data_IF_582990884631
#
_entry.id   IF_582990884631
#
_cell.length_a   1.000
_cell.length_b   1.000
_cell.length_c   1.000
_cell.angle_alpha   90.00
_cell.angle_beta   90.00
_cell.angle_gamma   90.00
#
_symmetry.space_group_name_H-M   'P 1'
#
loop_
_entity.id
_entity.type
_entity.pdbx_description
1 polymer ?
#
# COMPACT_ATOMS: atom_id res chain seq x y z
N UNK A 1 -1.29 1.01 -9.56
CA UNK A 1 -0.43 2.12 -9.06
C UNK A 1 -1.13 3.26 -8.87
N UNK A 2 -1.81 4.26 -9.41
CA UNK A 2 -2.40 5.10 -9.33
C UNK A 2 -2.99 5.62 -8.19
N UNK A 3 -4.31 4.24 -8.11
CA UNK A 3 -4.74 4.42 -7.58
C UNK A 3 -4.71 3.57 -5.45
N UNK A 4 -3.53 3.73 -5.88
CA UNK A 4 -2.29 3.55 -4.68
C UNK A 4 -2.00 4.66 -4.31
N UNK A 5 -1.62 5.63 -4.93
CA UNK A 5 -1.19 6.80 -5.24
C UNK A 5 -2.37 7.78 -4.40
N UNK A 6 -3.28 7.57 -4.79
CA UNK A 6 -4.51 7.85 -4.17
C UNK A 6 -4.54 8.02 -2.80
N UNK A 7 -5.07 6.36 -2.55
CA UNK A 7 -4.74 5.74 -1.60
C UNK A 7 -3.69 6.78 -0.05
N UNK A 8 -2.39 6.49 -0.61
CA UNK A 8 -1.41 7.58 0.10
C UNK A 8 -2.05 9.48 0.66
N UNK A 9 -2.31 9.76 -0.75
CA UNK A 9 -2.71 10.86 -0.86
C UNK A 9 -3.80 10.98 0.52
N UNK A 10 -4.76 10.35 -0.06
CA UNK A 10 -5.87 10.53 1.24
C UNK A 10 -5.43 10.13 2.36
N UNK A 11 -4.54 9.70 2.91
CA UNK A 11 -4.33 9.25 4.24
C UNK A 11 -3.42 10.33 4.58
N UNK A 12 -2.61 11.11 4.04
CA UNK A 12 -1.40 12.11 4.37
C UNK A 12 -2.44 13.05 4.55
N UNK A 13 -3.39 13.76 3.46
CA UNK A 13 -4.35 14.84 3.68
C UNK A 13 -5.30 14.80 4.10
N UNK A 14 -5.86 13.56 4.15
CA UNK A 14 -7.92 12.98 4.82
C UNK A 14 -8.48 13.85 3.59
N UNK A 15 -8.06 14.68 2.35
CA UNK A 15 -8.78 14.69 1.62
C UNK A 15 -9.69 13.75 0.57
N UNK A 16 -11.32 13.95 0.74
CA UNK A 16 -12.20 12.83 0.14
C UNK A 16 -11.73 12.37 -1.37
N UNK A 17 -11.39 13.75 -1.85
CA UNK A 17 -11.32 13.39 -3.92
C UNK A 17 -10.37 12.39 -4.14
N UNK A 18 -9.16 12.33 -3.16
CA UNK A 18 -8.05 11.63 -3.55
C UNK A 18 -8.91 10.11 -3.29
N UNK A 19 -9.72 9.77 -2.15
CA UNK A 19 -10.38 8.62 -2.14
C UNK A 19 -11.38 8.48 -2.66
N UNK A 20 -12.17 9.47 -3.24
CA UNK A 20 -13.08 8.81 -4.69
C UNK A 20 -12.45 8.44 -5.96
N UNK A 21 -11.36 8.79 -6.03
CA UNK A 21 -10.32 8.97 -7.59
C UNK A 21 -9.78 7.68 -7.01
N UNK A 22 -9.33 6.98 -5.83
CA UNK A 22 -8.83 5.45 -5.79
C UNK A 22 -10.18 4.75 -5.68
N UNK A 23 -11.19 4.54 -5.41
CA UNK A 23 -12.40 4.06 -5.82
C UNK A 23 -12.59 4.06 -7.44
N UNK A 24 -12.92 5.30 -8.31
CA UNK A 24 -12.83 4.78 -9.75
C UNK A 24 -11.91 4.56 -10.42
N UNK A 25 -10.33 4.60 -10.17
CA UNK A 25 -9.67 3.34 -10.51
C UNK A 25 -10.17 1.93 -10.59
N UNK A 26 -10.00 1.59 -9.26
CA UNK A 26 -10.56 0.25 -8.63
C UNK A 26 -12.10 -0.24 -9.41
N UNK A 27 -12.67 0.68 -9.84
CA UNK A 27 -14.12 0.60 -10.20
C UNK A 27 -13.58 0.11 -12.03
N UNK A 28 -12.43 0.85 -12.46
CA UNK A 28 -12.27 0.71 -14.00
C UNK A 28 -11.31 -0.51 -14.31
N UNK A 29 -10.73 -1.43 -13.08
CA UNK A 29 -9.99 -2.16 -13.43
C UNK A 29 -11.01 -3.64 -13.03
N UNK A 30 -12.06 -3.10 -12.02
CA UNK A 30 -12.99 -4.56 -12.17
C UNK A 30 -13.11 -5.72 -12.96
N UNK A 31 -13.95 -4.57 -14.17
CA UNK A 31 -14.22 -5.31 -15.26
C UNK A 31 -13.44 -6.11 -15.86
N UNK A 32 -12.26 -6.29 -15.59
CA UNK A 32 -10.99 -7.29 -15.83
C UNK A 32 -10.69 -8.46 -14.93
N UNK A 33 -11.03 -8.47 -14.01
CA UNK A 33 -10.82 -9.51 -12.78
C UNK A 33 -12.01 -10.15 -13.35
N UNK A 34 -10.98 -11.96 -13.43
CA UNK A 34 -12.46 -13.20 -13.44
C UNK A 34 -12.62 -13.45 -12.04
N UNK A 35 -14.02 -12.96 -12.18
CA UNK A 35 -14.67 -13.83 -11.65
C UNK A 35 -15.20 -15.52 -10.99
N UNK A 36 -15.60 -15.54 -9.74
CA UNK A 36 -15.80 -17.07 -9.72
C UNK A 36 -16.61 -17.42 -10.67
N UNK A 37 -17.53 -16.77 -11.05
CA UNK A 37 -18.60 -17.63 -12.44
C UNK A 37 -18.04 -17.08 -13.55
N UNK A 38 -17.10 -16.11 -14.49
CA UNK A 38 -16.57 -16.68 -15.14
C UNK A 38 -15.39 -17.64 -15.40
N UNK A 39 -14.47 -18.25 -14.19
CA UNK A 39 -14.21 -19.17 -13.88
C UNK A 39 -14.73 -20.61 -14.86
N UNK A 40 -15.74 -20.73 -13.78
CA UNK A 40 -17.29 -21.93 -13.28
C UNK A 40 -17.65 -22.27 -14.87
N UNK A 41 -17.84 -20.90 -15.96
CA UNK A 41 -18.14 -20.77 -16.83
C UNK A 41 -17.68 -21.32 -18.45
N UNK A 42 -16.06 -21.06 -18.08
CA UNK A 42 -15.16 -20.99 -18.72
C UNK A 42 -15.36 -19.85 -19.65
N UNK A 43 -15.60 -18.55 -19.43
CA UNK A 43 -16.15 -17.81 -20.74
C UNK A 43 -15.79 -16.27 -19.62
N UNK A 44 -15.24 -15.16 -20.25
CA UNK A 44 -15.33 -13.74 -19.39
C UNK A 44 -15.70 -12.44 -20.62
N UNK A 45 -16.39 -12.00 -20.44
CA UNK A 45 -17.43 -10.63 -20.83
C UNK A 45 -16.10 -9.80 -21.70
N UNK A 46 -14.82 -9.66 -21.60
CA UNK A 46 -14.05 -8.71 -22.01
C UNK A 46 -13.03 -10.00 -23.22
N UNK A 47 -13.15 -11.12 -23.00
CA UNK A 47 -12.41 -11.57 -23.92
C UNK A 47 -12.73 -12.83 -24.74
N UNK A 48 -12.67 -12.83 -25.67
CA UNK A 48 -13.29 -13.94 -27.12
C UNK A 48 -12.68 -15.45 -27.18
N UNK A 49 -11.73 -15.84 -25.84
CA UNK A 49 -11.29 -17.17 -26.16
C UNK A 49 -11.54 -17.97 -24.73
N UNK A 50 -12.17 -18.93 -24.98
CA UNK A 50 -11.66 -19.99 -23.48
C UNK A 50 -11.29 -19.95 -22.80
N UNK A 51 -11.91 -19.38 -21.51
CA UNK A 51 -11.31 -18.99 -20.21
C UNK A 51 -10.96 -20.76 -19.48
N UNK A 52 -9.89 -21.05 -19.06
CA UNK A 52 -9.59 -22.76 -18.37
C UNK A 52 -10.55 -22.19 -16.79
N UNK A 53 -11.14 -23.23 -16.55
CA UNK A 53 -11.90 -22.99 -15.07
C UNK A 53 -10.55 -22.75 -13.97
N UNK A 54 -9.88 -23.84 -14.16
CA UNK A 54 -8.39 -24.32 -13.35
C UNK A 54 -7.64 -24.36 -13.97
N UNK A 55 -6.35 -24.29 -13.37
CA UNK A 55 -4.46 -24.18 -13.61
C UNK A 55 -4.19 -25.09 -12.54
N UNK A 56 -3.58 -26.21 -12.76
CA UNK A 56 -2.67 -26.81 -12.00
C UNK A 56 -3.74 -27.65 -10.67
N UNK A 57 -4.78 -27.68 -11.11
CA UNK A 57 -5.89 -28.11 -9.95
C UNK A 57 -6.38 -26.99 -9.05
N UNK A 58 -5.63 -25.42 -9.19
CA UNK A 58 -6.13 -24.62 -8.37
C UNK A 58 -7.24 -23.52 -9.72
N UNK A 59 -7.92 -22.85 -8.67
CA UNK A 59 -8.83 -21.77 -9.79
C UNK A 59 -8.07 -20.57 -10.45
N UNK A 60 -8.33 -20.47 -11.33
CA UNK A 60 -7.97 -18.93 -12.02
C UNK A 60 -8.87 -17.75 -11.58
N UNK A 61 -10.16 -18.29 -11.01
CA UNK A 61 -10.41 -16.87 -10.72
C UNK A 61 -9.54 -15.58 -9.23
N UNK A 62 -10.15 -14.53 -9.51
CA UNK A 62 -9.12 -13.91 -9.00
C UNK A 62 -8.17 -13.19 -9.59
N UNK A 63 -7.77 -13.98 -10.76
CA UNK A 63 -7.10 -13.11 -11.38
C UNK A 63 -7.22 -12.12 -12.94
N UNK A 64 -6.45 -10.74 -12.58
CA UNK A 64 -7.00 -9.23 -13.35
C UNK A 64 -6.20 -9.17 -14.73
N UNK A 65 -6.85 -9.48 -15.44
CA UNK A 65 -6.44 -9.85 -17.31
C UNK A 65 -5.22 -8.73 -16.87
N UNK A 66 -4.21 -8.35 -18.12
CA UNK A 66 -3.59 -7.21 -18.20
C UNK A 66 -4.52 -6.27 -19.38
N UNK A 67 -4.61 -4.94 -18.76
CA UNK A 67 -5.87 -4.04 -19.53
C UNK A 67 -4.46 -3.75 -20.38
N UNK A 68 -3.83 -4.15 -21.55
CA UNK A 68 -3.08 -3.81 -22.58
C UNK A 68 -4.04 -4.09 -23.94
N UNK A 69 -3.90 -2.49 -24.93
CA UNK A 69 -4.39 -2.48 -25.75
C UNK A 69 -3.44 -2.94 -26.83
N UNK A 70 -3.34 -4.52 -26.67
CA UNK A 70 -3.09 -5.31 -28.51
C UNK A 70 -4.42 -5.07 -29.25
N UNK A 71 -5.54 -4.84 -28.68
CA UNK A 71 -7.11 -4.95 -29.18
C UNK A 71 -7.27 -6.60 -29.37
N UNK A 72 -6.25 -7.84 -28.43
CA UNK A 72 -6.38 -8.88 -28.56
C UNK A 72 -7.65 -9.36 -28.00
N UNK A 73 -8.36 -9.63 -27.74
CA UNK A 73 -9.40 -10.21 -26.96
C UNK A 73 -9.04 -11.89 -26.69
N UNK A 74 -8.12 -12.05 -27.08
CA UNK A 74 -7.25 -13.61 -27.23
C UNK A 74 -6.37 -13.87 -26.59
N UNK A 75 -5.67 -13.06 -25.82
CA UNK A 75 -4.44 -13.01 -24.43
C UNK A 75 -5.71 -13.33 -23.25
N UNK A 76 -4.92 -14.08 -22.66
CA UNK A 76 -5.43 -14.83 -20.79
C UNK A 76 -4.17 -14.09 -20.05
N UNK A 77 -3.49 -13.43 -20.75
CA UNK A 77 -2.16 -12.76 -19.87
C UNK A 77 -2.59 -12.11 -18.50
N UNK A 78 -1.91 -11.88 -17.34
CA UNK A 78 -1.65 -11.77 -16.05
C UNK A 78 -1.01 -11.51 -15.38
N UNK A 79 -0.20 -10.14 -15.49
CA UNK A 79 1.00 -9.75 -14.52
C UNK A 79 0.90 -9.11 -13.39
N UNK A 80 1.72 -9.72 -12.52
CA UNK A 80 2.16 -9.53 -11.11
C UNK A 80 2.25 -8.24 -10.71
N UNK A 81 2.50 -7.04 -11.05
CA UNK A 81 2.36 -5.47 -10.96
C UNK A 81 0.92 -5.28 -11.01
N UNK A 82 0.18 -5.47 -11.71
CA UNK A 82 -1.68 -5.17 -12.27
C UNK A 82 -2.19 -5.86 -10.76
N UNK A 83 -1.99 -7.17 -10.88
CA UNK A 83 -2.55 -8.25 -9.76
C UNK A 83 -2.45 -7.62 -8.71
N UNK A 84 -0.87 -7.31 -7.55
CA UNK A 84 -0.99 -7.15 -6.91
C UNK A 84 -1.37 -5.46 -6.89
N UNK A 85 -1.63 -4.56 -7.26
CA UNK A 85 -1.43 -3.08 -7.34
C UNK A 85 -3.40 -3.78 -7.32
N UNK A 86 -3.98 -4.30 -7.62
CA UNK A 86 -5.36 -4.78 -7.70
C UNK A 86 -5.71 -5.11 -6.45
N UNK A 87 -4.81 -6.12 -5.93
CA UNK A 87 -5.49 -6.85 -4.43
C UNK A 87 -4.79 -5.29 -3.49
N UNK A 88 -3.98 -5.05 -3.45
CA UNK A 88 -3.31 -3.74 -2.57
C UNK A 88 -4.59 -2.86 -2.55
N UNK A 89 -5.22 -2.04 -3.42
CA UNK A 89 -6.08 -0.96 -3.71
C UNK A 89 -7.00 -1.50 -3.40
N UNK A 90 -7.55 -3.22 -3.31
CA UNK A 90 -8.79 -3.40 -2.92
C UNK A 90 -8.66 -3.88 -0.99
N UNK A 91 -7.78 -4.01 -0.93
CA UNK A 91 -7.17 -4.43 0.42
C UNK A 91 -7.11 -2.69 1.55
N UNK A 92 -6.87 -1.85 0.90
CA UNK A 92 -7.28 -0.75 1.58
C UNK A 92 -8.57 0.06 1.46
N UNK A 93 -9.16 -0.10 0.31
CA UNK A 93 -10.61 0.35 0.33
C UNK A 93 -11.43 -0.41 1.01
N UNK A 94 -11.10 -1.91 1.05
CA UNK A 94 -11.55 -2.77 2.31
C UNK A 94 -11.49 -1.94 3.94
N UNK A 95 -9.60 -1.81 3.53
CA UNK A 95 -9.65 -1.29 5.35
C UNK A 95 -10.65 0.19 6.29
N UNK A 96 -11.22 1.21 4.66
CA UNK A 96 -11.00 2.09 5.05
C UNK A 96 -12.92 2.04 5.11
N UNK A 97 -13.33 1.40 4.38
CA UNK A 97 -14.74 1.15 3.96
C UNK A 97 -15.74 0.16 4.45
N UNK A 98 -15.06 -1.00 4.82
CA UNK A 98 -15.38 -2.28 5.18
C UNK A 98 -16.67 -2.77 4.13
N UNK A 99 -16.43 -2.50 3.30
CA UNK A 99 -17.22 -2.65 2.15
C UNK A 99 -16.57 -4.34 1.66
N UNK A 100 -17.78 -5.26 1.67
CA UNK A 100 -17.53 -6.59 1.36
C UNK A 100 -16.45 -6.63 -0.06
N UNK A 101 -17.65 -5.99 -0.89
CA UNK A 101 -17.16 -5.81 -2.21
C UNK A 101 -15.30 -6.29 -2.59
N UNK A 102 -14.76 -5.40 -1.88
CA UNK A 102 -13.18 -4.67 -1.80
C UNK A 102 -12.63 -6.25 -1.14
N UNK A 103 -13.62 -6.75 0.13
CA UNK A 103 -12.75 -7.57 0.86
C UNK A 103 -12.56 -9.04 -0.58
N UNK A 104 -13.87 -8.90 -0.99
CA UNK A 104 -14.09 -9.95 -1.88
C UNK A 104 -12.85 -10.24 -3.44
N UNK A 105 -12.92 -9.24 -3.28
CA UNK A 105 -12.00 -8.97 -4.39
C UNK A 105 -10.38 -8.89 -4.26
N UNK A 106 -10.30 -8.25 -2.61
CA UNK A 106 -9.04 -8.40 -2.44
C UNK A 106 -8.39 -10.03 -2.18
N UNK A 107 -9.42 -11.17 -1.30
CA UNK A 107 -9.41 -12.09 -0.97
C UNK A 107 -8.90 -13.32 -2.36
N UNK A 108 -10.01 -12.72 -3.40
CA UNK A 108 -9.89 -13.56 -4.42
C UNK A 108 -8.50 -13.58 -5.54
N UNK A 109 -7.96 -12.30 -5.42
CA UNK A 109 -7.00 -11.84 -5.84
C UNK A 109 -5.74 -12.56 -5.01
N UNK A 110 -5.60 -12.19 -3.34
CA UNK A 110 -4.71 -12.96 -3.27
C UNK A 110 -4.62 -14.52 -3.34
N UNK A 111 -5.81 -15.21 -3.30
CA UNK A 111 -5.68 -16.52 -3.61
C UNK A 111 -4.90 -17.08 -5.28
N UNK A 112 -5.32 -16.11 -6.04
CA UNK A 112 -4.46 -16.34 -7.58
C UNK A 112 -3.34 -16.31 -7.53
N UNK A 113 -2.94 -15.34 -7.05
CA UNK A 113 -0.96 -14.86 -6.33
C UNK A 113 -0.85 -16.02 -6.05
N UNK A 114 -1.40 -16.49 -4.93
CA UNK A 114 -0.53 -17.68 -3.77
C UNK A 114 -0.92 -19.21 -4.51
N UNK A 115 -2.02 -19.32 -6.05
CA UNK A 115 -1.91 -20.42 -6.90
C UNK A 115 -1.01 -20.28 -7.89
N UNK A 116 -0.71 -19.18 -8.25
CA UNK A 116 -0.40 -19.10 -9.86
C UNK A 116 1.22 -18.29 -10.04
N UNK A 117 1.39 -17.12 -8.91
CA UNK A 117 2.55 -15.79 -9.09
C UNK A 117 3.54 -16.67 -8.02
N UNK A 118 2.82 -16.90 -7.04
CA UNK A 118 4.31 -17.39 -6.03
C UNK A 118 5.19 -18.52 -6.19
N UNK A 119 6.28 -18.16 -5.95
CA UNK A 119 7.37 -19.20 -5.90
C UNK A 119 7.73 -19.88 -5.23
N UNK A 120 7.36 -20.52 -3.84
CA UNK A 120 7.96 -21.05 -2.93
C UNK A 120 9.47 -21.50 -2.45
N UNK A 121 10.03 -22.21 -3.81
CA UNK A 121 11.53 -22.04 -4.10
C UNK A 121 12.22 -21.28 -3.81
N UNK A 122 11.86 -20.00 -4.53
CA UNK A 122 12.31 -18.76 -4.78
C UNK A 122 12.22 -17.37 -3.52
N UNK A 123 11.18 -17.62 -3.12
CA UNK A 123 10.33 -16.81 -2.10
C UNK A 123 9.81 -15.62 -2.52
N UNK A 124 9.54 -15.58 -4.18
CA UNK A 124 8.91 -14.60 -4.55
C UNK A 124 7.79 -14.30 -5.51
N UNK A 125 7.02 -13.41 -6.25
CA UNK A 125 6.41 -13.17 -7.43
C UNK A 125 6.67 -13.51 -8.30
N UNK A 126 6.26 -14.43 -9.04
CA UNK A 126 6.71 -14.50 -10.72
C UNK A 126 5.77 -13.27 -11.43
N UNK A 127 6.57 -12.36 -12.11
CA UNK A 127 6.22 -11.26 -13.22
C UNK A 127 5.03 -11.82 -14.05
N UNK A 128 5.03 -13.06 -14.27
CA UNK A 128 3.77 -13.06 -15.52
C UNK A 128 3.05 -14.42 -15.40
N UNK A 129 1.79 -14.82 -15.54
CA UNK A 129 1.31 -15.94 -15.56
C UNK A 129 0.41 -15.99 -16.98
N UNK A 130 0.26 -16.99 -17.85
CA UNK A 130 -0.30 -17.33 -19.08
C UNK A 130 -1.23 -18.32 -18.67
N UNK A 131 -2.63 -18.30 -18.23
CA UNK A 131 -3.73 -19.14 -17.80
C UNK A 131 -4.34 -19.78 -19.33
N UNK A 132 -4.15 -19.52 -20.43
CA UNK A 132 -3.75 -20.29 -21.81
C UNK A 132 -3.10 -21.62 -21.63
N UNK A 133 -2.01 -21.02 -21.12
CA UNK A 133 -1.11 -22.75 -21.21
C UNK A 133 -0.73 -23.03 -19.57
N UNK A 134 -1.60 -22.11 -18.38
CA UNK A 134 -1.66 -22.96 -16.70
C UNK A 134 0.30 -22.75 -16.39
N UNK A 135 0.85 -21.85 -17.29
CA UNK A 135 2.70 -21.74 -16.78
C UNK A 135 3.01 -20.27 -16.37
N UNK A 136 4.09 -20.33 -15.47
CA UNK A 136 4.76 -18.85 -15.75
C UNK A 136 5.33 -18.79 -16.95
N UNK A 137 5.22 -17.37 -17.77
CA UNK A 137 6.19 -17.22 -18.80
C UNK A 137 7.45 -17.10 -18.93
N UNK A 138 8.27 -16.50 -18.28
CA UNK A 138 9.53 -16.40 -17.65
C UNK A 138 9.75 -16.19 -16.57
N UNK A 139 11.41 -16.80 -16.38
CA UNK A 139 11.95 -17.13 -15.01
C UNK A 139 11.72 -15.04 -14.15
N UNK A 140 11.24 -14.74 -14.34
CA UNK A 140 11.54 -13.02 -13.97
C UNK A 140 10.97 -12.54 -13.11
N UNK A 141 11.42 -12.11 -11.90
CA UNK A 141 10.91 -12.04 -10.75
C UNK A 141 11.70 -10.74 -10.19
N UNK A 142 10.83 -9.43 -10.02
CA UNK A 142 11.53 -8.39 -9.55
C UNK A 142 11.14 -7.87 -8.21
N UNK A 143 11.64 -7.13 -7.63
CA UNK A 143 11.21 -6.70 -6.48
C UNK A 143 9.81 -6.31 -6.08
N UNK A 144 9.35 -5.49 -6.93
CA UNK A 144 8.25 -4.89 -6.99
C UNK A 144 6.82 -5.81 -7.10
N UNK A 145 7.31 -6.78 -7.89
CA UNK A 145 5.89 -7.69 -7.87
C UNK A 145 5.77 -7.85 -6.79
N UNK A 146 6.28 -8.87 -5.89
CA UNK A 146 6.82 -9.35 -4.56
C UNK A 146 6.61 -7.99 -3.04
N UNK A 147 6.65 -7.17 -3.96
CA UNK A 147 6.01 -5.46 -2.67
C UNK A 147 5.06 -5.63 -2.65
N UNK A 148 4.44 -5.11 -3.97
CA UNK A 148 2.91 -4.78 -3.97
C UNK A 148 2.22 -5.86 -3.60
N UNK A 149 2.27 -7.14 -3.92
CA UNK A 149 1.68 -8.47 -2.79
C UNK A 149 1.66 -8.24 -1.56
N UNK A 150 3.30 -8.18 -1.23
CA UNK A 150 3.30 -7.82 0.81
C UNK A 150 2.60 -6.42 0.99
N UNK A 151 2.42 -5.76 0.38
CA UNK A 151 1.68 -4.35 0.75
C UNK A 151 0.51 -4.87 1.21
N UNK A 152 -0.48 -4.72 -0.02
CA UNK A 152 -1.82 -5.16 -0.40
C UNK A 152 -1.99 -6.42 1.14
N UNK A 153 -1.24 -7.37 0.59
CA UNK A 153 -1.41 -8.60 2.37
C UNK A 153 -1.48 -8.17 3.44
N UNK A 154 -0.48 -7.16 3.99
CA UNK A 154 -0.32 -6.64 4.80
C UNK A 154 -1.35 -6.21 5.87
N UNK A 155 -1.65 -4.90 4.88
CA UNK A 155 -3.06 -4.46 4.55
C UNK A 155 -4.27 -5.61 5.06
N UNK A 156 -4.08 -6.33 3.92
CA UNK A 156 -5.47 -7.38 4.17
C UNK A 156 -5.42 -7.87 5.41
N UNK A 157 -4.39 -8.73 5.84
CA UNK A 157 -4.59 -9.83 7.33
C UNK A 157 -4.56 -8.74 8.43
N UNK A 158 -3.89 -7.29 8.56
CA UNK A 158 -4.13 -6.71 9.66
C UNK A 158 -5.75 -6.25 9.74
N UNK A 159 -6.30 -5.70 8.78
CA UNK A 159 -7.73 -5.09 8.77
C UNK A 159 -8.70 -6.96 9.21
N UNK A 160 -8.39 -7.84 8.69
CA UNK A 160 -8.90 -8.97 8.88
C UNK A 160 -8.95 -9.89 10.28
N UNK A 161 -7.55 -8.88 10.91
CA UNK A 161 -6.70 -10.45 12.09
C UNK A 161 -6.67 -11.98 11.51
N UNK A 162 -6.51 -12.31 10.28
CA UNK A 162 -6.55 -13.58 10.43
C UNK A 162 -5.00 -13.79 10.18
N UNK A 163 -4.76 -14.63 11.08
CA UNK A 163 -3.60 -15.22 11.99
C UNK A 163 -2.49 -16.41 10.66
N UNK A 164 -3.55 -16.70 9.64
CA UNK A 164 -2.68 -17.54 8.24
C UNK A 164 -2.27 -16.25 7.42
N UNK A 165 -3.12 -15.41 7.32
CA UNK A 165 -2.61 -14.25 6.21
C UNK A 165 -1.54 -13.18 7.08
N UNK A 166 -1.42 -13.12 8.90
CA UNK A 166 -0.52 -12.19 9.20
C UNK A 166 1.15 -13.61 8.87
N UNK A 167 0.81 -14.49 9.02
CA UNK A 167 1.84 -15.69 9.15
C UNK A 167 2.70 -15.73 7.79
N UNK A 168 1.54 -15.86 6.78
CA UNK A 168 1.84 -15.63 5.16
C UNK A 168 2.94 -13.90 4.65
N UNK A 169 2.65 -12.85 5.13
CA UNK A 169 2.55 -11.62 5.10
C UNK A 169 4.25 -12.01 6.12
N UNK A 170 4.52 -12.14 7.27
CA UNK A 170 5.55 -12.17 7.67
C UNK A 170 6.70 -13.31 7.37
N UNK A 171 6.51 -14.19 6.53
CA UNK A 171 6.86 -15.20 5.57
C UNK A 171 7.21 -14.72 4.23
N UNK A 172 6.47 -14.12 3.41
CA UNK A 172 7.01 -12.76 2.32
C UNK A 172 7.86 -11.76 2.15
N UNK A 173 7.61 -11.33 3.81
CA UNK A 173 8.59 -10.46 4.25
C UNK A 173 9.77 -10.79 4.35
N UNK A 174 10.24 -11.93 4.78
CA UNK A 174 11.33 -12.96 5.41
C UNK A 174 12.04 -13.32 3.90
N UNK A 175 10.89 -13.80 3.09
CA UNK A 175 11.84 -14.10 1.94
C UNK A 175 12.54 -12.89 0.91
N UNK A 176 11.59 -11.99 1.23
CA UNK A 176 11.87 -10.62 0.50
C UNK A 176 13.38 -10.30 0.74
N UNK A 177 13.61 -10.66 2.44
CA UNK A 177 14.97 -9.52 2.59
C UNK A 177 16.15 -11.05 3.14
N UNK A 178 16.11 -12.26 2.22
CA UNK A 178 17.08 -13.48 2.52
C UNK A 178 17.74 -12.67 1.49
N UNK A 179 19.24 -13.06 2.13
CA UNK A 179 20.04 -12.62 1.09
C UNK A 179 19.94 -13.97 0.08
N UNK A 180 19.89 -13.51 -1.30
CA UNK A 180 19.34 -13.53 -2.85
C UNK A 180 20.16 -13.20 -3.85
N UNK A 181 20.34 -14.24 -4.44
CA UNK A 181 20.95 -13.84 -5.70
C UNK A 181 20.10 -13.16 -6.77
N UNK A 182 18.70 -13.45 -6.22
CA UNK A 182 17.21 -12.86 -7.07
C UNK A 182 17.85 -11.22 -7.48
N UNK A 183 18.08 -10.16 -6.30
CA UNK A 183 17.96 -8.89 -6.41
C UNK A 183 18.89 -8.43 -4.93
N UNK A 184 19.56 -9.17 -4.44
CA UNK A 184 20.63 -8.47 -3.16
C UNK A 184 21.93 -9.01 -3.82
N UNK A 185 22.81 -8.39 -3.38
CA UNK A 185 24.39 -8.59 -3.72
C UNK A 185 24.77 -8.78 -2.39
N UNK A 186 26.46 -9.63 -2.10
CA UNK A 186 26.88 -10.22 -1.02
C UNK A 186 26.69 -9.41 0.37
N UNK A 187 26.61 -7.96 0.41
CA UNK A 187 26.35 -6.92 1.33
C UNK A 187 24.97 -7.11 1.71
N UNK A 188 24.00 -7.75 0.89
CA UNK A 188 22.57 -7.40 1.27
C UNK A 188 21.91 -6.16 0.92
N UNK A 189 22.90 -5.51 -0.25
CA UNK A 189 22.11 -3.85 -0.89
C UNK A 189 21.21 -4.40 -2.17
N UNK A 190 20.21 -3.97 -2.21
CA UNK A 190 19.38 -4.04 -3.74
C UNK A 190 20.01 -3.95 -4.69
N UNK A 191 19.84 -5.06 -5.35
CA UNK A 191 20.53 -5.24 -7.09
C UNK A 191 19.51 -5.27 -8.01
N UNK A 192 18.77 -4.36 -8.56
CA UNK A 192 18.09 -4.15 -9.06
C UNK A 192 18.37 -3.21 -10.41
N UNK A 193 17.97 -3.83 -11.62
CA UNK A 193 17.81 -2.81 -13.37
C UNK A 193 19.45 -3.73 -13.74
N UNK A 194 18.76 -3.92 -14.85
CA UNK A 194 19.84 -4.34 -15.71
C UNK A 194 20.58 -3.61 -17.09
N UNK A 195 19.81 -2.54 -16.69
CA UNK A 195 19.63 -1.35 -18.19
C UNK A 195 20.69 -0.31 -17.33
N UNK A 196 21.53 0.47 -18.33
CA UNK A 196 22.16 1.47 -18.31
C UNK A 196 21.28 2.41 -17.35
N UNK A 197 22.40 2.81 -16.01
CA UNK A 197 21.37 3.46 -14.86
C UNK A 197 21.78 5.00 -15.45
N UNK A 198 21.85 5.73 -16.86
CA UNK A 198 21.19 6.97 -17.57
C UNK A 198 20.29 6.50 -18.42
N UNK A 199 19.60 5.71 -18.62
CA UNK A 199 18.38 5.23 -19.05
C UNK A 199 17.45 5.30 -18.33
N UNK A 200 16.28 6.23 -18.66
CA UNK A 200 15.01 6.16 -18.15
C UNK A 200 14.20 4.87 -17.99
N UNK A 201 14.59 3.95 -17.00
CA UNK A 201 14.18 2.67 -17.22
C UNK A 201 13.58 2.45 -16.09
N UNK A 202 12.01 2.20 -15.99
CA UNK A 202 11.15 2.14 -14.69
C UNK A 202 12.00 0.77 -13.79
N UNK A 203 12.75 -0.01 -14.08
CA UNK A 203 13.88 -1.13 -13.38
C UNK A 203 14.08 -0.31 -12.30
N UNK A 204 14.48 0.82 -12.57
CA UNK A 204 15.23 1.33 -11.72
C UNK A 204 14.69 1.64 -9.97
N UNK A 205 13.05 2.17 -10.72
CA UNK A 205 12.26 1.87 -9.40
C UNK A 205 11.53 1.02 -8.36
N UNK A 206 11.98 -0.29 -8.94
CA UNK A 206 11.42 -1.25 -8.54
C UNK A 206 11.79 -1.52 -6.99
N UNK A 207 12.83 -1.90 -6.47
CA UNK A 207 13.36 -1.87 -5.56
C UNK A 207 12.71 -0.75 -4.54
N UNK A 208 12.34 0.65 -4.61
CA UNK A 208 11.74 1.41 -3.88
C UNK A 208 10.23 0.89 -3.35
N UNK A 209 9.53 0.37 -4.57
CA UNK A 209 8.05 -0.14 -3.90
C UNK A 209 8.22 -1.57 -3.01
N UNK A 210 9.19 -3.01 -3.16
CA UNK A 210 9.77 -3.39 -2.34
C UNK A 210 9.95 -2.48 -0.78
N UNK A 211 10.62 -1.63 -0.76
CA UNK A 211 11.38 -0.88 0.50
C UNK A 211 9.96 -0.45 1.43
N UNK A 212 9.00 0.30 0.45
CA UNK A 212 7.59 0.93 1.09
C UNK A 212 6.88 -0.16 1.66
N UNK A 213 6.85 -1.28 0.98
CA UNK A 213 5.94 -2.64 1.06
C UNK A 213 6.41 -3.29 2.63
N UNK A 214 7.68 -3.30 2.82
CA UNK A 214 8.12 -3.91 3.90
C UNK A 214 8.19 -2.46 5.10
N UNK A 215 7.91 -1.39 4.79
CA UNK A 215 7.96 -0.52 5.41
C UNK A 215 6.28 -0.84 6.07
N UNK A 216 5.55 -0.45 5.07
CA UNK A 216 3.98 -0.60 5.30
C UNK A 216 3.64 -2.33 6.25
N UNK A 217 4.11 -3.30 6.15
CA UNK A 217 4.19 -4.30 6.61
C UNK A 217 4.69 -4.08 8.08
N UNK A 218 6.04 -3.96 8.50
CA UNK A 218 6.61 -3.33 9.45
C UNK A 218 6.08 -2.25 10.10
N UNK A 219 5.21 -1.52 9.79
CA UNK A 219 4.41 -0.51 10.68
C UNK A 219 2.64 -1.48 11.38
N UNK A 220 2.68 -2.48 10.74
CA UNK A 220 1.78 -3.10 10.96
C UNK A 220 1.93 -4.50 11.88
N UNK A 221 3.13 -4.74 12.00
CA UNK A 221 3.73 -5.96 12.99
C UNK A 221 3.44 -5.31 14.28
N UNK A 222 4.17 -6.32 15.08
CA UNK A 222 4.02 -6.22 16.64
C UNK A 222 5.61 -5.46 16.94
N UNK A 223 5.70 -4.14 17.42
CA UNK A 223 6.67 -3.50 17.85
C UNK A 223 8.03 -4.85 18.64
N UNK A 224 9.20 -4.89 17.93
CA UNK A 224 10.13 -5.23 18.43
C UNK A 224 10.01 -7.01 18.11
N UNK A 225 9.23 -7.66 17.41
CA UNK A 225 9.31 -8.90 16.57
C UNK A 225 10.33 -9.06 16.01
N UNK A 226 10.41 -10.60 15.92
CA UNK A 226 11.42 -11.05 14.60
C UNK A 226 11.61 -10.30 13.36
N UNK A 227 10.65 -10.01 12.67
CA UNK A 227 10.38 -9.52 11.26
C UNK A 227 10.41 -7.63 11.57
N UNK A 228 9.42 -7.08 12.41
CA UNK A 228 10.00 -5.72 12.55
C UNK A 228 11.79 -5.62 12.63
N UNK A 229 12.67 -6.35 13.43
CA UNK A 229 13.64 -5.93 13.94
C UNK A 229 14.61 -6.14 12.57
N UNK A 230 14.36 -7.09 11.77
CA UNK A 230 14.88 -7.87 10.47
C UNK A 230 14.62 -6.65 9.28
N UNK A 231 12.99 -6.44 9.43
CA UNK A 231 13.05 -4.99 8.77
C UNK A 231 13.81 -4.27 8.43
N UNK A 232 13.76 -3.63 10.19
CA UNK A 232 14.88 -2.32 10.51
C UNK A 232 16.03 -2.76 9.98
N UNK A 233 16.57 -3.90 10.59
CA UNK A 233 18.36 -3.99 9.86
C UNK A 233 18.51 -4.04 8.53
N UNK A 234 17.53 -4.61 7.73
CA UNK A 234 17.57 -4.51 6.30
C UNK A 234 17.64 -3.15 5.18
N UNK A 235 16.63 -2.23 6.13
CA UNK A 235 16.10 -0.76 5.22
C UNK A 235 17.45 -0.16 5.13
N UNK A 236 18.09 -0.19 7.18
CA UNK A 236 18.96 0.19 7.76
C UNK A 236 20.67 0.16 6.55
N UNK A 237 20.36 -1.14 5.72
CA UNK A 237 21.10 -1.67 4.78
C UNK A 237 21.39 -0.70 3.28
N UNK A 238 20.33 -0.61 3.21
CA UNK A 238 19.66 0.64 2.31
C UNK A 238 20.26 2.04 2.18
N UNK A 239 19.91 2.34 3.44
CA UNK A 239 20.01 3.71 3.75
C UNK A 239 21.35 3.86 3.86
N UNK A 240 22.13 3.30 4.75
CA UNK A 240 23.61 3.17 4.19
C UNK A 240 24.52 3.17 3.01
N UNK A 241 23.85 2.23 2.19
CA UNK A 241 24.52 2.10 0.83
C UNK A 241 24.16 3.30 0.34
N UNK A 242 23.08 3.96 0.12
CA UNK A 242 22.52 5.28 -0.32
C UNK A 242 23.63 6.28 0.32
N UNK A 243 23.82 6.12 1.67
CA UNK A 243 24.11 7.44 1.99
C UNK A 243 25.90 7.32 1.17
N UNK A 244 26.74 6.39 1.83
CA UNK A 244 28.14 6.09 1.27
C UNK A 244 28.52 5.95 0.13
N UNK A 245 27.16 5.30 -0.78
CA UNK A 245 28.35 4.78 -2.34
C UNK A 245 26.92 4.85 -3.28
N UNK A 246 25.68 5.63 -3.44
CA UNK A 246 24.70 6.24 -4.09
C UNK A 246 24.94 7.70 -4.21
N UNK A 247 25.31 8.22 -3.07
CA UNK A 247 25.06 9.82 -2.54
C UNK A 247 26.62 10.41 -3.56
N UNK A 248 26.15 11.48 -4.93
CA UNK A 248 27.53 11.91 -5.47
C UNK A 248 27.98 12.81 -4.57
N UNK A 249 29.76 13.34 -4.48
CA UNK A 249 29.95 13.89 -3.30
C UNK A 249 29.93 15.19 -3.77
N UNK A 250 29.16 15.75 -2.35
CA UNK A 250 29.85 17.12 -2.45
C UNK A 250 27.98 18.03 -2.97
N UNK A 251 27.45 17.07 -3.09
CA UNK A 251 25.64 17.21 -3.39
C UNK A 251 24.93 16.59 -2.29
N UNK A 252 23.15 16.37 -2.60
CA UNK A 252 22.47 15.88 -2.09
C UNK A 252 21.27 14.95 -3.09
N UNK A 253 22.06 14.80 -4.04
CA UNK A 253 21.04 13.75 -5.07
C UNK A 253 21.85 12.46 -5.40
N UNK A 254 21.00 11.37 -5.01
CA UNK A 254 21.26 9.99 -5.40
C UNK A 254 21.20 8.86 -6.69
N UNK A 255 22.12 8.35 -6.88
CA UNK A 255 22.22 7.72 -8.39
C UNK A 255 20.94 6.24 -7.38
N UNK A 256 19.96 5.68 -8.99
CA UNK A 256 19.51 4.02 -8.47
C UNK A 256 20.32 3.06 -8.05
N UNK A 257 21.54 3.31 -8.38
CA UNK A 257 22.57 2.48 -8.16
C UNK A 257 23.11 2.14 -6.67
N UNK A 258 22.44 1.73 -5.87
CA UNK A 258 23.12 1.56 -4.38
C UNK A 258 24.41 1.22 -4.08
N UNK A 259 24.51 -0.06 -4.75
CA UNK A 259 26.05 -0.46 -4.58
C UNK A 259 27.02 0.25 -5.28
N UNK A 260 27.00 1.84 -5.95
CA UNK A 260 27.79 2.92 -6.40
C UNK A 260 28.73 2.23 -7.71
N UNK A 261 29.52 3.25 -8.28
CA UNK A 261 29.82 4.39 -7.86
C UNK A 261 28.49 5.56 -8.20
N UNK A 262 28.33 6.78 -7.52
CA UNK A 262 27.36 7.40 -7.92
C UNK A 262 27.80 7.78 -9.29
N UNK A 263 26.57 8.30 -10.70
CA UNK A 263 26.57 9.20 -11.31
C UNK A 263 26.78 10.40 -11.71
N UNK A 264 27.46 10.84 -12.15
CA UNK A 264 27.60 12.75 -12.36
C UNK A 264 26.36 13.99 -12.55
N UNK A 265 25.57 13.24 -12.74
CA UNK A 265 23.96 13.55 -13.66
C UNK A 265 23.05 13.63 -12.34
N UNK A 266 21.85 14.11 -11.95
CA UNK A 266 20.71 14.13 -11.20
C UNK A 266 19.97 13.23 -12.01
N UNK A 267 19.58 11.88 -11.52
CA UNK A 267 18.61 11.13 -12.29
C UNK A 267 16.94 11.20 -11.15
N UNK A 268 16.03 11.80 -11.71
CA UNK A 268 15.00 11.44 -11.03
C UNK A 268 14.64 10.40 -10.61
N UNK A 269 14.74 9.37 -10.92
CA UNK A 269 14.44 8.06 -10.89
C UNK A 269 15.18 7.52 -9.55
N UNK A 270 15.98 8.03 -9.58
CA UNK A 270 17.39 7.79 -8.45
C UNK A 270 17.17 8.84 -6.94
N UNK A 271 15.81 9.73 -7.05
CA UNK A 271 15.47 10.37 -5.87
C UNK A 271 14.37 9.60 -5.56
N UNK A 272 13.91 9.35 -6.41
CA UNK A 272 12.38 8.76 -5.96
C UNK A 272 12.61 7.28 -5.29
N UNK A 273 13.88 6.76 -5.37
CA UNK A 273 13.82 5.61 -5.09
C UNK A 273 14.43 5.54 -3.47
N UNK A 274 15.39 6.55 -3.31
CA UNK A 274 16.51 7.01 -2.17
C UNK A 274 14.88 7.60 -1.05
N UNK A 275 13.88 8.26 -1.55
CA UNK A 275 12.95 8.80 -0.95
C UNK A 275 12.25 7.24 0.09
N UNK A 276 11.52 6.17 -0.59
CA UNK A 276 11.22 5.04 -0.11
C UNK A 276 12.02 4.82 1.17
N UNK A 277 13.51 5.09 0.85
CA UNK A 277 14.34 3.98 2.03
C UNK A 277 14.61 5.63 3.22
N UNK A 278 14.72 6.57 3.05
CA UNK A 278 15.08 7.68 3.98
C UNK A 278 13.70 8.05 4.53
N UNK A 279 12.46 7.91 3.80
CA UNK A 279 11.05 7.89 4.94
C UNK A 279 11.19 7.19 5.76
N UNK A 280 11.65 6.01 5.15
CA UNK A 280 11.41 4.42 5.71
C UNK A 280 12.37 5.00 7.64
N UNK A 281 13.49 5.28 7.40
CA UNK A 281 14.45 5.28 8.20
C UNK A 281 14.00 6.50 9.57
N UNK A 282 13.29 7.16 9.01
CA UNK A 282 12.52 8.20 9.78
C UNK A 282 11.56 7.98 10.95
N UNK A 283 10.84 6.96 9.77
CA UNK A 283 9.93 6.26 11.22
C UNK A 283 10.07 5.12 11.70
N UNK A 284 11.09 4.67 11.53
CA UNK A 284 12.33 4.15 12.74
C UNK A 284 12.77 4.58 14.01
N UNK A 285 12.91 5.81 13.66
CA UNK A 285 13.22 6.92 14.61
C UNK A 285 12.48 7.71 15.17
N UNK A 286 11.74 7.77 14.77
CA UNK A 286 10.22 8.02 15.82
C UNK A 286 9.67 6.91 16.95
N UNK A 287 9.69 5.79 16.33
CA UNK A 287 9.16 5.23 17.23
C UNK A 287 10.20 4.93 18.46
N UNK A 288 11.48 4.72 18.72
CA UNK A 288 12.20 4.72 19.19
C UNK A 288 12.38 5.48 20.59
N UNK A 289 12.05 6.88 20.49
CA UNK A 289 12.01 8.04 21.15
C UNK A 289 11.03 7.76 22.25
N UNK A 290 10.04 7.07 22.40
CA UNK A 290 8.64 6.89 23.05
C UNK A 290 8.98 5.56 24.08
N UNK A 291 9.74 4.96 24.14
CA UNK A 291 10.66 3.85 25.12
C UNK A 291 11.70 4.44 26.51
N UNK A 292 12.17 5.33 26.14
CA UNK A 292 12.74 5.47 27.49
C UNK A 292 12.44 6.86 28.51
N UNK A 293 11.29 7.16 28.84
CA UNK A 293 10.68 7.86 29.79
C UNK A 293 9.95 7.15 30.44
N UNK A 294 10.17 6.21 31.16
CA UNK A 294 9.60 6.12 32.43
C UNK A 294 10.28 5.25 33.54
N UNK A 295 11.46 6.01 34.41
CA UNK A 295 12.36 5.71 35.22
C UNK A 295 11.96 6.54 36.55
N UNK A 296 11.00 5.66 36.90
CA UNK A 296 9.88 5.88 38.18
C UNK A 296 10.88 5.72 39.68
N UNK A 297 11.36 7.14 40.09
CA UNK A 297 11.78 6.75 41.33
C UNK A 297 10.77 6.79 42.65
N UNK A 298 10.89 5.30 43.06
CA UNK A 298 10.10 5.39 43.94
C UNK A 298 10.79 6.40 45.45
N UNK A 299 10.10 6.90 46.18
CA UNK A 299 10.46 6.61 47.59
C UNK A 299 9.35 7.12 48.63
N UNK A 300 8.90 6.42 49.30
CA UNK A 300 7.84 6.23 50.30
C UNK A 300 7.62 6.82 51.76
N UNK A 301 6.44 7.31 51.81
CA UNK A 301 6.27 7.49 53.02
C UNK A 301 4.25 7.55 53.76
N UNK A 302 4.16 7.13 54.56
CA UNK A 302 3.29 6.52 54.99
C UNK A 302 2.22 7.40 55.82
N UNK A 303 0.98 6.42 55.76
CA UNK A 303 0.12 5.96 56.65
C UNK A 303 -1.17 7.41 56.54
N UNK A 304 -2.42 6.96 56.58
CA UNK A 304 -3.32 6.62 57.45
C UNK A 304 -4.95 6.20 57.12
N UNK A 305 -5.58 5.54 57.88
CA UNK A 305 -7.20 4.72 57.11
C UNK A 305 -8.36 5.90 57.62
N UNK A 306 -9.55 5.89 58.17
CA UNK A 306 -10.51 4.89 57.17
C UNK A 306 -12.19 6.01 56.92
N UNK A 307 -12.42 5.00 56.11
CA UNK A 307 -14.30 4.90 56.09
C UNK A 307 -14.92 5.99 55.63
N UNK A 308 -16.12 6.07 54.41
CA UNK A 308 -17.26 5.96 54.63
C UNK A 308 -18.29 5.74 53.75
N UNK A 309 -19.04 4.32 53.66
CA UNK A 309 -20.41 4.23 52.50
C UNK A 309 -21.51 6.30 51.83
N UNK A 310 -21.52 5.42 50.94
CA UNK A 310 -23.47 5.82 50.96
C UNK A 310 -23.72 6.39 49.63
N UNK A 311 -24.85 5.77 48.92
CA UNK A 311 -26.32 5.86 47.80
C UNK A 311 -26.03 6.25 46.91
N UNK A 312 -26.79 6.03 46.15
CA UNK A 312 -27.31 5.90 44.93
C UNK A 312 -28.66 6.87 44.55
N UNK A 313 -28.39 7.82 43.48
CA UNK A 313 -30.16 8.24 42.94
C UNK A 313 -30.11 7.96 41.59
N UNK A 314 -30.89 7.79 40.77
CA UNK A 314 -31.35 7.31 39.30
C UNK A 314 -32.31 8.38 39.10
N UNK A 315 -31.92 9.41 37.98
CA UNK A 315 -32.64 9.79 37.31
C UNK A 315 -33.52 9.22 36.00
N UNK A 316 -34.41 9.35 35.77
CA UNK A 316 -35.16 8.97 34.43
C UNK A 316 -35.56 10.36 33.17
N UNK A 317 -35.23 10.17 32.16
CA UNK A 317 -35.60 11.40 31.48
C UNK A 317 -37.09 10.92 30.88
N UNK A 318 -38.37 11.68 30.53
CA UNK A 318 -39.20 11.51 29.92
C UNK A 318 -38.96 11.15 28.40
N UNK A 319 -39.70 9.86 27.86
CA UNK A 319 -39.18 9.26 26.06
C UNK A 319 -40.29 10.10 24.93
N UNK A 320 -41.03 11.18 25.85
CA UNK A 320 -42.13 11.33 25.06
C UNK A 320 -42.31 12.31 24.52
N UNK A 321 -40.77 13.05 24.08
CA UNK A 321 -40.95 14.74 23.63
C UNK A 321 -40.53 14.25 21.84
N UNK A 322 -39.41 12.84 22.02
CA UNK A 322 -39.03 12.71 20.72
C UNK A 322 -39.37 12.24 19.87
N UNK A 323 -40.47 11.43 19.97
CA UNK A 323 -41.06 11.00 18.89
C UNK A 323 -42.20 11.92 17.70
N UNK A 324 -42.74 12.88 18.27
CA UNK A 324 -43.33 13.76 17.88
C UNK A 324 -42.37 15.16 16.38
N UNK A 325 -41.25 15.09 16.89
CA UNK A 325 -40.54 15.72 15.98
C UNK A 325 -40.01 15.36 15.06
N UNK A 326 -39.65 14.01 14.94
CA UNK A 326 -39.23 13.20 13.32
C UNK A 326 -40.34 13.19 12.20
N UNK A 327 -41.61 13.00 12.34
CA UNK A 327 -42.36 13.05 11.64
C UNK A 327 -43.01 13.90 10.84
N UNK A 328 -42.70 15.61 11.56
CA UNK A 328 -43.48 16.86 10.70
C UNK A 328 -41.88 17.06 10.01
N UNK A 329 -40.50 16.85 10.47
CA UNK A 329 -39.64 17.40 9.70
C UNK A 329 -39.13 16.32 9.04
N UNK A 330 -39.79 15.23 8.37
CA UNK A 330 -39.73 14.92 7.24
C UNK A 330 -40.21 15.04 5.95
N UNK A 331 -41.35 15.82 6.16
CA UNK A 331 -42.05 16.63 5.21
C UNK A 331 -41.66 17.78 4.72
N UNK A 332 -41.43 18.32 5.56
CA UNK A 332 -40.66 19.83 4.87
C UNK A 332 -39.31 19.53 4.61
N UNK A 333 -38.67 18.73 4.94
CA UNK A 333 -37.44 18.29 3.84
C UNK A 333 -37.37 17.54 2.55
N UNK A 334 -38.38 16.60 2.13
CA UNK A 334 -38.43 16.45 0.71
C UNK A 334 -39.17 17.11 0.37
N UNK A 335 -39.94 18.79 0.72
CA UNK A 335 -40.52 19.85 -0.09
C UNK A 335 -39.42 20.67 -0.41
N UNK A 336 -38.25 21.31 0.90
CA UNK A 336 -37.23 21.58 0.32
C UNK A 336 -36.53 20.82 -1.00
N UNK A 337 -36.40 19.76 -0.66
CA UNK A 337 -35.19 19.08 -1.93
C UNK A 337 -35.76 18.74 -2.99
N UNK A 338 -37.13 18.85 -3.23
CA UNK A 338 -37.81 18.97 -4.58
C UNK A 338 -37.61 20.21 -5.23
N UNK A 339 -37.74 21.28 -4.19
CA UNK A 339 -37.55 22.89 -4.79
C UNK A 339 -35.93 22.96 -5.70
N UNK A 340 -35.14 22.40 -4.72
CA UNK A 340 -33.97 23.08 -5.23
C UNK A 340 -33.55 22.05 -6.48
N UNK A 341 -33.94 20.58 -6.29
CA UNK A 341 -33.58 19.65 -7.87
C UNK A 341 -34.36 19.97 -8.75
N UNK A 342 -35.69 20.87 -8.72
CA UNK A 342 -36.25 22.24 -9.95
C UNK A 342 -35.70 22.59 -10.22
N UNK A 343 -35.06 23.74 -9.60
CA UNK A 343 -34.56 24.84 -9.88
C UNK A 343 -32.74 24.17 -10.66
N UNK A 344 -32.16 24.07 -9.67
CA UNK A 344 -31.48 23.02 -10.80
C UNK A 344 -31.09 22.07 -12.19
N UNK A 345 -32.42 21.27 -12.26
CA UNK A 345 -32.79 21.08 -13.61
C UNK A 345 -33.35 21.98 -14.43
N UNK A 346 -34.24 23.22 -14.35
CA UNK A 346 -34.36 24.25 -14.96
C UNK A 346 -33.26 25.19 -15.62
N UNK A 347 -32.14 25.16 -14.84
CA UNK A 347 -30.56 25.97 -15.03
C UNK A 347 -30.28 24.65 -16.28
N UNK A 348 -29.86 23.57 -15.87
CA UNK A 348 -29.36 22.32 -17.34
C UNK A 348 -29.90 22.69 -18.25
N UNK A 349 -31.37 23.24 -18.24
CA UNK A 349 -31.83 23.22 -19.56
C UNK A 349 -31.55 24.55 -20.68
N UNK A 350 -31.25 25.50 -19.93
CA UNK A 350 -30.22 26.91 -20.72
C UNK A 350 -29.50 26.80 -20.86
N UNK A 351 -28.41 25.84 -20.79
CA UNK A 351 -27.06 25.77 -20.68
C UNK A 351 -26.44 24.94 -22.24
N UNK A 352 -27.59 24.35 -23.23
CA UNK A 352 -27.45 23.26 -24.46
C UNK A 352 -27.84 23.91 -25.32
N UNK A 353 -27.95 25.55 -25.53
CA UNK A 353 -28.42 26.48 -26.88
C UNK A 353 -27.65 27.18 -27.08
N UNK A 354 -26.10 26.85 -27.05
CA UNK A 354 -24.75 27.69 -27.28
C UNK A 354 -23.57 27.34 -27.69
N UNK A 355 -23.53 25.85 -28.30
CA UNK A 355 -22.82 25.59 -28.71
C UNK A 355 -22.80 24.61 -30.08
N UNK A 356 -23.48 25.22 -30.98
CA UNK A 356 -23.48 24.72 -32.42
C UNK A 356 -22.96 25.53 -33.43
N UNK A 357 -21.58 25.90 -33.81
CA UNK A 357 -21.21 26.63 -34.69
C UNK A 357 -19.50 26.86 -34.67
N UNK A 358 -18.58 25.43 -34.75
CA UNK A 358 -17.85 25.62 -35.51
C UNK A 358 -17.32 24.78 -36.53
N UNK A 359 -16.92 25.11 -37.56
CA UNK A 359 -16.58 24.72 -39.02
C UNK A 359 -15.12 24.34 -39.42
N UNK A 360 -14.85 23.19 -39.71
CA UNK A 360 -12.75 23.43 -39.55
C UNK A 360 -12.05 23.89 -40.83
N UNK A 361 -11.57 24.47 -40.96
CA UNK A 361 -10.74 25.05 -42.19
C UNK A 361 -9.70 24.73 -41.79
N UNK A 362 -8.84 24.30 -43.37
CA UNK A 362 -7.81 23.61 -43.38
C UNK A 362 -6.83 24.57 -43.72
N UNK A 363 -5.22 25.06 -43.59
CA UNK A 363 -3.99 25.25 -44.09
C UNK A 363 -3.87 26.47 -43.11
N UNK A 364 -1.86 26.19 -42.68
CA UNK A 364 -1.22 27.51 -42.25
C UNK A 364 -0.18 27.42 -41.70
N UNK A 365 1.15 26.70 -41.93
CA UNK A 365 2.44 26.95 -41.42
C UNK A 365 2.90 28.80 -41.30
N UNK A 366 3.18 28.98 -39.99
CA UNK A 366 4.07 29.54 -39.81
C UNK A 366 4.84 29.54 -38.34
N UNK A 367 5.81 29.93 -37.94
CA UNK A 367 7.01 29.51 -37.07
C UNK A 367 6.73 31.03 -36.07
N UNK A 368 6.90 31.06 -34.56
CA UNK A 368 6.77 31.83 -33.91
C UNK A 368 5.94 31.54 -32.33
N UNK A 369 6.99 31.85 -31.39
CA UNK A 369 7.57 32.35 -30.22
C UNK A 369 6.48 31.57 -29.10
N UNK A 370 7.19 30.83 -28.26
CA UNK A 370 6.41 30.49 -27.18
C UNK A 370 6.36 31.35 -25.89
N UNK A 371 5.44 31.63 -25.42
CA UNK A 371 5.12 32.45 -23.85
C UNK A 371 5.00 31.55 -23.36
N UNK A 372 5.73 31.54 -22.01
CA UNK A 372 6.11 30.35 -20.98
C UNK A 372 5.16 30.94 -19.84
N UNK A 373 3.78 30.32 -19.32
CA UNK A 373 3.86 30.47 -17.85
C UNK A 373 4.43 30.16 -16.95
N UNK A 374 4.54 30.45 -15.90
CA UNK A 374 5.32 29.82 -14.94
C UNK A 374 4.23 28.59 -13.75
N UNK A 375 4.71 27.73 -13.72
CA UNK A 375 3.97 26.82 -12.86
C UNK A 375 4.39 27.30 -11.78
N UNK A 376 2.88 27.06 -10.86
CA UNK A 376 3.17 27.56 -9.73
C UNK A 376 3.52 26.26 -8.97
N UNK A 377 4.72 26.68 -8.08
CA UNK A 377 5.71 25.90 -6.85
C UNK A 377 4.24 25.44 -6.17
N UNK A 378 3.75 23.74 -6.22
CA UNK A 378 3.40 23.25 -4.88
C UNK A 378 4.63 23.15 -3.59
N UNK A 379 3.92 23.60 -2.47
CA UNK A 379 4.77 23.23 -1.32
C UNK A 379 4.37 21.74 -0.96
N UNK A 380 5.35 20.53 -0.95
CA UNK A 380 4.97 19.53 -1.03
C UNK A 380 4.78 19.10 0.62
N UNK A 381 4.65 19.78 1.86
CA UNK A 381 4.74 19.42 2.88
C UNK A 381 3.89 21.14 3.87
N UNK A 382 2.46 20.50 3.87
CA UNK A 382 1.72 21.64 5.32
C UNK A 382 1.89 21.04 6.03
N UNK A 383 2.56 21.57 7.53
CA UNK A 383 3.00 21.08 8.61
C UNK A 383 1.79 20.00 9.25
N UNK A 384 1.98 19.05 10.35
CA UNK A 384 1.04 18.36 10.65
C UNK A 384 -0.28 18.36 11.46
N UNK A 385 -1.30 18.42 10.82
CA UNK A 385 -2.50 18.59 11.76
C UNK A 385 -3.10 17.68 12.89
N UNK A 386 -3.30 17.37 14.17
CA UNK A 386 -3.88 16.83 15.03
C UNK A 386 -4.62 15.80 14.30
N UNK A 387 -4.06 14.27 14.72
CA UNK A 387 -4.82 13.30 14.71
C UNK A 387 -5.99 13.37 14.96
N UNK A 388 -7.03 13.37 14.10
CA UNK A 388 -8.54 12.90 14.05
C UNK A 388 -8.88 11.70 14.44
N UNK A 389 -9.22 11.79 15.75
CA UNK A 389 -9.69 10.61 16.51
C UNK A 389 -11.24 9.97 15.63
N UNK A 390 -11.32 8.89 15.37
CA UNK A 390 -12.82 8.11 14.81
C UNK A 390 -13.34 8.70 14.75
N UNK A 391 -13.76 8.81 12.99
CA UNK A 391 -15.18 9.05 12.26
C UNK A 391 -16.07 7.90 12.54
N UNK A 392 -17.29 7.80 12.92
CA UNK A 392 -17.78 6.96 12.80
C UNK A 392 -19.05 6.62 11.37
N UNK A 393 -18.09 6.30 10.90
CA UNK A 393 -19.04 5.93 9.45
C UNK A 393 -20.55 5.52 9.40
N UNK A 394 -21.43 5.68 10.23
CA UNK A 394 -22.60 4.27 10.64
C UNK A 394 -24.28 4.99 9.35
N UNK A 395 -23.86 5.60 8.34
CA UNK A 395 -24.84 5.61 7.28
C UNK A 395 -24.60 5.73 6.27
N UNK A 396 -24.11 4.56 5.92
CA UNK A 396 -24.61 3.86 4.28
C UNK A 396 -24.67 2.99 4.23
N UNK A 397 -25.14 1.79 5.26
CA UNK A 397 -26.17 1.11 5.32
C UNK A 397 -27.40 0.41 4.30
N UNK A 398 -28.06 1.14 3.60
CA UNK A 398 -29.30 1.35 3.22
C UNK A 398 -30.02 1.25 1.98
N UNK A 399 -28.91 0.87 0.97
CA UNK A 399 -29.65 1.15 -0.66
C UNK A 399 -28.10 -0.06 -1.32
N UNK A 400 -28.75 -1.33 -1.23
CA UNK A 400 -28.76 -2.79 -2.38
C UNK A 400 -29.24 -3.64 -1.62
N UNK A 401 -30.75 -4.31 -1.89
CA UNK A 401 -31.10 -5.39 -2.03
C UNK A 401 -30.90 -6.41 -2.94
N UNK A 402 -30.85 -7.75 -2.92
CA UNK A 402 -30.29 -8.64 -4.18
C UNK A 402 -31.44 -9.38 -4.97
N UNK A 403 -31.39 -10.04 -5.41
CA UNK A 403 -31.93 -10.95 -5.35
C UNK A 403 -31.26 -12.64 -5.06
N UNK A 404 -32.16 -13.28 -4.21
CA UNK A 404 -31.21 -14.60 -3.85
C UNK A 404 -31.14 -15.27 -4.92
N UNK A 405 -30.51 -16.41 -4.85
CA UNK A 405 -30.45 -17.51 -4.97
C UNK A 405 -29.98 -18.91 -3.92
N UNK A 406 -30.37 -20.15 -4.28
CA UNK A 406 -30.64 -21.18 -2.86
C UNK A 406 -29.28 -22.06 -2.79
N UNK A 407 -29.41 -22.55 -1.61
CA UNK A 407 -27.82 -23.49 -1.86
C UNK A 407 -28.78 -24.90 -1.33
N UNK A 408 -28.50 -26.56 -1.54
CA UNK A 408 -28.30 -27.26 -1.05
C UNK A 408 -27.41 -27.59 -0.33
N UNK A 409 -27.29 -28.12 1.15
CA UNK A 409 -26.24 -28.56 1.51
C UNK A 409 -26.37 -30.12 1.34
N UNK A 410 -24.84 -30.99 0.60
CA UNK A 410 -24.45 -32.46 1.24
C UNK A 410 -23.11 -32.73 2.00
N UNK A 411 -23.76 -33.42 2.86
CA UNK A 411 -22.31 -34.26 3.69
C UNK A 411 -21.55 -34.95 3.00
N UNK A 412 -20.36 -35.30 3.38
CA UNK A 412 -19.80 -36.23 3.84
C UNK A 412 -18.55 -36.04 4.26
N UNK A 413 -17.86 -37.20 5.51
CA UNK A 413 -16.74 -37.07 5.96
C UNK A 413 -16.37 -38.81 5.22
N UNK A 414 -14.93 -38.94 5.24
CA UNK A 414 -14.53 -39.98 5.92
C UNK A 414 -13.37 -39.56 6.68
N UNK A 415 -13.43 -40.28 7.90
CA UNK A 415 -12.61 -40.97 8.69
C UNK A 415 -10.85 -41.22 8.23
N UNK A 416 -10.56 -40.75 9.13
CA UNK A 416 -8.90 -42.23 9.69
C UNK A 416 -8.04 -42.66 9.06
N UNK A 417 -6.49 -42.39 9.36
CA UNK A 417 -5.98 -43.67 10.03
C UNK A 417 -4.28 -42.88 10.34
N UNK A 418 -3.88 -43.84 11.46
CA UNK A 418 -3.18 -43.48 12.48
C UNK A 418 -1.92 -44.19 11.85
N UNK A 419 -0.56 -43.35 12.03
CA UNK A 419 0.59 -43.44 12.06
C UNK A 419 1.74 -43.21 12.25
N UNK A 420 1.89 -43.53 14.15
CA UNK A 420 3.27 -43.47 14.72
C UNK A 420 4.35 -44.15 14.13
N UNK A 421 5.47 -43.73 14.04
CA UNK A 421 7.21 -44.75 14.46
C UNK A 421 7.99 -44.27 14.58
N UNK A 422 8.83 -44.42 15.73
CA UNK A 422 9.79 -43.65 16.53
C UNK A 422 11.19 -43.84 16.00
N UNK A 423 11.77 -42.16 16.23
CA UNK A 423 13.32 -42.21 16.70
C UNK A 423 14.18 -42.83 16.05
N UNK A 424 14.77 -42.22 15.80
CA UNK A 424 16.47 -42.96 15.64
C UNK A 424 17.37 -41.48 15.44
N UNK A 425 18.24 -41.00 17.06
CA UNK A 425 19.29 -40.11 16.97
C UNK A 425 20.58 -40.63 16.17
N UNK A 426 21.27 -39.89 15.88
CA UNK A 426 22.71 -40.17 16.53
C UNK A 426 23.27 -38.64 17.08
N UNK A 427 24.10 -38.77 17.67
CA UNK A 427 25.20 -37.84 18.57
C UNK A 427 26.10 -37.14 17.80
N UNK A 428 26.17 -35.74 18.47
CA UNK A 428 28.01 -35.42 18.40
C UNK A 428 28.65 -35.47 17.36
N UNK A 429 28.99 -34.03 16.48
CA UNK A 429 30.14 -33.13 17.01
C UNK A 429 30.28 -32.08 17.07
N UNK A 430 30.77 -31.07 17.84
CA UNK A 430 31.56 -29.90 17.93
C UNK A 430 32.79 -29.38 17.67
N UNK A 431 33.02 -28.43 17.00
CA UNK A 431 33.77 -27.87 17.64
C UNK A 431 33.62 -26.16 17.76
N UNK A 432 34.56 -25.59 18.86
CA UNK A 432 34.05 -23.78 19.14
C UNK A 432 35.01 -23.08 18.85
N UNK A 433 34.81 -21.90 18.28
CA UNK A 433 35.23 -20.72 19.12
C UNK A 433 35.31 -20.08 17.54
N UNK A 434 35.29 -18.37 17.11
CA UNK A 434 35.16 -17.60 17.91
C UNK A 434 34.37 -16.10 17.37
N UNK A 435 34.21 -15.51 18.65
CA UNK A 435 33.60 -14.45 18.69
C UNK A 435 34.04 -13.34 17.95
N UNK A 436 33.03 -12.38 17.07
CA UNK A 436 33.13 -11.16 17.01
C UNK A 436 32.04 -10.55 16.90
N UNK A 437 31.50 -9.38 17.77
CA UNK A 437 30.41 -9.03 17.99
C UNK A 437 30.18 -7.66 16.61
N UNK A 438 28.41 -8.32 16.19
CA UNK A 438 28.18 -7.42 15.49
C UNK A 438 27.00 -7.34 15.18
N UNK A 439 26.15 -6.79 16.62
CA UNK A 439 25.21 -6.67 16.85
C UNK A 439 24.85 -5.33 17.31
N UNK A 440 25.63 -4.34 17.33
CA UNK A 440 25.83 -2.64 18.22
C UNK A 440 25.35 -1.88 16.63
N UNK A 441 25.08 -2.15 15.88
CA UNK A 441 24.56 -1.25 14.32
C UNK A 441 23.39 -0.40 14.51
N UNK A 442 22.67 -1.07 15.24
CA UNK A 442 21.02 -0.41 15.39
C UNK A 442 21.17 0.92 16.04
N UNK A 443 21.84 0.93 17.45
CA UNK A 443 21.61 2.20 18.22
C UNK A 443 22.90 3.37 17.63
N UNK A 444 23.91 2.86 17.05
CA UNK A 444 24.59 3.96 16.41
C UNK A 444 24.18 4.54 15.29
N UNK A 445 23.32 4.00 14.13
CA UNK A 445 21.99 3.92 13.05
C UNK A 445 21.36 5.13 14.14
N UNK A 446 20.86 4.79 15.09
CA UNK A 446 19.82 5.56 15.59
C UNK A 446 20.28 7.10 16.22
N UNK A 447 21.25 7.00 16.95
CA UNK A 447 22.38 8.41 17.17
C UNK A 447 22.55 9.41 16.10
N UNK A 448 23.09 8.43 14.87
CA UNK A 448 23.19 9.06 13.81
C UNK A 448 22.42 10.38 13.22
N UNK A 449 21.43 9.20 12.72
CA UNK A 449 20.03 9.60 12.36
C UNK A 449 19.25 11.16 13.41
N UNK A 450 19.36 11.21 14.68
CA UNK A 450 19.22 11.77 15.85
C UNK A 450 20.13 13.36 15.80
N UNK A 451 21.14 12.73 15.09
CA UNK A 451 22.28 13.87 15.13
C UNK A 451 21.84 14.85 13.54
N UNK A 452 21.51 13.89 12.50
CA UNK A 452 21.17 14.04 11.36
C UNK A 452 19.74 15.38 11.74
N UNK A 453 19.14 14.97 12.17
CA UNK A 453 17.90 15.31 12.45
C UNK A 453 17.75 16.71 13.68
N UNK A 454 19.02 16.42 14.22
CA UNK A 454 19.28 17.89 15.46
C UNK A 454 19.80 18.67 14.59
N UNK A 455 20.38 18.61 13.20
CA UNK A 455 21.50 19.13 12.67
C UNK A 455 20.64 19.96 11.28
N UNK A 456 19.14 19.58 11.02
CA UNK A 456 18.29 20.53 10.13
C UNK A 456 17.75 22.22 10.82
N UNK A 457 17.93 22.95 10.42
CA UNK A 457 17.67 23.95 10.85
C UNK A 457 16.42 23.82 11.55
N UNK A 458 16.36 24.49 13.12
CA UNK A 458 14.83 24.89 13.61
C UNK A 458 14.41 25.60 12.90
N UNK A 459 13.06 25.08 12.44
CA UNK A 459 12.65 26.81 11.69
C UNK A 459 12.46 28.31 12.61
N UNK A 460 13.18 28.97 11.94
CA UNK A 460 13.11 30.35 13.09
C UNK A 460 11.76 30.64 13.18
N UNK A 461 10.87 30.16 14.58
CA UNK A 461 10.47 31.35 14.59
C UNK A 461 10.46 32.89 15.07
N UNK A 462 10.17 33.58 14.24
CA UNK A 462 10.21 35.13 14.17
C UNK A 462 10.66 35.53 13.22
N UNK A 463 11.11 34.95 12.33
CA UNK A 463 12.14 36.20 10.99
C UNK A 463 11.23 36.57 10.26
N UNK A 464 11.41 37.88 10.02
CA UNK A 464 10.17 38.35 8.47
C UNK A 464 10.80 37.77 7.26
N UNK A 465 9.76 36.82 6.69
CA UNK A 465 9.50 36.01 5.41
C UNK A 465 10.56 37.29 4.11
N UNK A 466 11.70 36.86 4.28
CA UNK A 466 12.54 37.51 2.98
C UNK A 466 12.41 36.40 1.76
N UNK A 467 11.97 36.93 0.94
CA UNK A 467 11.82 35.38 -0.13
C UNK A 467 13.36 34.95 -0.66
N UNK A 468 13.33 33.98 -0.74
CA UNK A 468 14.90 33.75 -1.55
C UNK A 468 14.85 34.32 -2.98
N UNK A 469 16.43 34.65 -3.43
CA UNK A 469 16.90 35.42 -4.28
C UNK A 469 16.54 34.40 -5.46
N UNK A 470 15.86 34.81 -6.39
CA UNK A 470 15.36 34.78 -8.14
C UNK A 470 16.49 34.26 -8.41
N UNK A 471 17.10 33.07 -9.23
CA UNK A 471 17.79 32.22 -10.07
C UNK A 471 17.22 32.98 -11.46
N UNK A 472 17.79 34.34 -12.04
CA UNK A 472 18.14 34.40 -13.18
C UNK A 472 19.27 34.68 -13.66
N UNK A 473 19.42 33.95 -14.49
CA UNK A 473 20.13 33.76 -15.40
C UNK A 473 22.18 33.07 -15.17
N UNK A 474 22.04 31.94 -15.55
CA UNK A 474 23.43 31.31 -15.88
C UNK A 474 23.21 30.30 -17.29
#
# INVERSE_FOLDING_TARGET
MWGLAEIYSFRAYGDRLFFLDAVNIWEQYTPWMITTQDAATGSHPLRNVTLPSQCNGSSVAGGVFVSHDDGSKASLGVIASTQGSYMALSAYLYEITRNQTYYDSANLSHTFIQSHLYNASRGCIMDNYDIQQCQTGNDWAFTYDTGLYLEGLSVFANTTKDSGLIQLADQIALDSMKKSSLWTNVNGVITESRSNVKNDDVGHSFKGMLIRALHEHWSRSVNGSGISNLTEGFITVQHNAILNSAKYPGSNWYTPTWVGPPVSTMLPWGQLVAMDVLSSAISFAANTTDTDTSTNTNSPNASSSPTSQQSSSSHKTPLGAIIGGAVGGSLLLILVIGIIFMRLRTRRSAALTRVTGYKPELLGETAGRGSSDPLQSIDPFPPPFPVIEHFHVSKLHNEYRQPASSVPQSISQPSSSSGVTHLSTPSRDRPSESSGSRQDSIPELMHRLNRALASLPEGTEGAPVNAPPRYEDV
#
